data_IF_193963208763
#
_entry.id   IF_193963208763
#
_cell.length_a   1.000
_cell.length_b   1.000
_cell.length_c   1.000
_cell.angle_alpha   90.00
_cell.angle_beta   90.00
_cell.angle_gamma   90.00
#
_symmetry.space_group_name_H-M   'P 1'
#
loop_
_entity.id
_entity.type
_entity.pdbx_description
1 polymer ?
#
# COMPACT_ATOMS: atom_id res chain seq x y z
N UNK A 1 3.31 -0.11 28.01
CA UNK A 1 2.32 -0.41 27.78
C UNK A 1 2.74 -1.69 26.13
N UNK A 2 1.90 -2.79 25.99
CA UNK A 2 2.36 -3.99 25.48
C UNK A 2 1.91 -3.09 24.08
N UNK A 3 2.93 -3.59 22.90
CA UNK A 3 3.30 -2.86 21.56
C UNK A 3 1.49 -3.61 21.10
N UNK A 4 1.30 -2.57 20.63
CA UNK A 4 -0.45 -2.92 20.15
C UNK A 4 0.11 -4.04 18.34
N UNK A 5 -0.48 -5.09 18.28
CA UNK A 5 0.06 -5.45 16.98
C UNK A 5 -0.74 -4.76 16.16
N UNK A 6 0.39 -4.70 14.98
CA UNK A 6 0.28 -4.62 13.53
C UNK A 6 -0.61 -4.96 13.48
N UNK A 7 -1.90 -4.40 12.81
CA UNK A 7 -3.29 -4.92 12.39
C UNK A 7 -3.38 -5.02 10.96
N UNK A 8 -2.19 -5.09 10.26
CA UNK A 8 -2.03 -5.44 8.81
C UNK A 8 -1.35 -7.24 8.81
N UNK A 9 -0.86 -7.36 9.80
CA UNK A 9 -0.58 -8.78 10.33
C UNK A 9 -1.65 -9.47 11.23
N UNK A 10 -2.64 -8.99 11.34
CA UNK A 10 -3.45 -9.58 12.53
C UNK A 10 -4.88 -10.67 11.16
N UNK A 11 -4.90 -11.68 11.63
CA UNK A 11 -5.85 -12.42 10.89
C UNK A 11 -7.39 -11.72 10.64
N UNK A 12 -7.45 -11.44 11.95
CA UNK A 12 -8.90 -11.39 12.86
C UNK A 12 -9.39 -9.65 12.69
N UNK A 13 -8.01 -8.65 12.71
CA UNK A 13 -8.58 -7.37 12.63
C UNK A 13 -9.42 -6.65 11.79
N UNK A 14 -9.40 -6.58 10.33
CA UNK A 14 -10.29 -6.39 9.61
C UNK A 14 -9.50 -4.78 8.56
N UNK A 15 -8.69 -4.66 8.94
CA UNK A 15 -7.97 -3.33 8.38
C UNK A 15 -8.51 -3.16 7.39
N UNK A 16 -8.82 -1.38 7.28
CA UNK A 16 -9.48 -0.50 6.14
C UNK A 16 -8.05 0.03 5.79
N UNK A 17 -7.31 -0.59 4.73
CA UNK A 17 -6.47 0.25 4.39
C UNK A 17 -6.40 1.46 2.85
N UNK A 18 -6.41 2.28 3.20
CA UNK A 18 -6.37 3.70 2.34
C UNK A 18 -5.05 3.86 1.36
N UNK A 19 -5.55 3.49 0.26
CA UNK A 19 -4.84 2.79 -0.77
C UNK A 19 -3.99 4.16 -1.59
N UNK A 20 -2.97 5.20 -1.34
CA UNK A 20 -2.36 6.05 -2.00
C UNK A 20 -2.51 7.32 -0.68
N UNK A 21 -3.56 6.65 0.70
CA UNK A 21 -4.29 7.76 1.00
C UNK A 21 -5.74 7.68 0.47
N UNK A 22 -6.67 8.40 1.41
CA UNK A 22 -8.05 8.99 0.80
C UNK A 22 -8.04 8.94 -0.86
N UNK A 23 -7.40 8.20 -2.30
CA UNK A 23 -7.43 8.69 -3.08
C UNK A 23 -8.69 9.03 -3.92
N UNK A 24 -9.67 8.94 -3.33
CA UNK A 24 -10.75 8.99 -4.25
C UNK A 24 -11.45 10.21 -3.87
N UNK A 25 -10.54 11.00 -2.96
CA UNK A 25 -11.04 12.37 -2.47
C UNK A 25 -10.09 13.22 -2.56
N UNK A 26 -8.84 12.80 -2.64
CA UNK A 26 -7.66 13.97 -2.75
C UNK A 26 -6.51 13.15 -3.41
N UNK A 27 -5.56 14.23 -4.01
CA UNK A 27 -4.86 13.58 -4.59
C UNK A 27 -3.64 12.16 -4.23
N UNK A 28 -3.65 10.79 -5.01
CA UNK A 28 -2.77 10.19 -4.58
C UNK A 28 -1.51 10.39 -3.92
N UNK A 29 -0.99 9.66 -3.01
CA UNK A 29 0.29 9.53 -2.56
C UNK A 29 1.13 10.97 -1.82
N UNK A 30 -0.63 11.91 -1.60
CA UNK A 30 -0.27 13.14 -0.93
C UNK A 30 -0.16 13.38 0.61
N UNK A 31 0.38 14.15 1.58
CA UNK A 31 0.24 14.22 2.94
C UNK A 31 -1.39 14.44 2.69
N UNK A 32 -2.27 15.58 1.99
CA UNK A 32 -3.73 15.72 1.54
C UNK A 32 -4.56 14.38 1.85
N UNK A 33 -3.87 13.68 0.82
CA UNK A 33 -4.95 12.13 0.87
C UNK A 33 -4.77 11.34 2.39
N UNK A 34 -3.29 11.89 2.96
CA UNK A 34 -3.23 10.61 3.87
C UNK A 34 -3.82 11.54 5.36
N UNK A 35 -3.72 12.58 5.60
CA UNK A 35 -4.74 13.18 6.42
C UNK A 35 -6.36 12.82 6.27
N UNK A 36 -6.35 13.08 4.45
CA UNK A 36 -8.07 13.03 4.74
C UNK A 36 -8.15 11.35 5.28
N UNK A 37 -7.09 10.13 5.05
CA UNK A 37 -7.47 8.93 5.44
C UNK A 37 -7.55 8.62 6.72
N UNK A 38 -6.86 9.69 7.33
CA UNK A 38 -7.04 9.44 8.95
C UNK A 38 -8.23 9.93 9.48
N UNK A 39 -8.60 11.32 8.94
CA UNK A 39 -10.05 11.53 9.36
C UNK A 39 -10.82 10.93 8.81
N UNK A 40 -11.42 9.90 7.53
CA UNK A 40 -12.24 9.05 7.50
C UNK A 40 -12.05 7.81 8.06
N UNK A 41 -11.08 7.50 9.13
CA UNK A 41 -10.93 6.46 9.88
C UNK A 41 -9.88 5.20 9.45
N UNK A 42 -9.08 5.16 8.53
CA UNK A 42 -8.41 4.03 7.88
C UNK A 42 -7.36 3.72 9.08
N UNK A 43 -7.40 2.74 9.18
CA UNK A 43 -6.43 1.88 9.83
C UNK A 43 -5.31 1.76 9.70
N UNK A 44 -4.55 1.58 8.43
CA UNK A 44 -3.69 1.91 7.68
C UNK A 44 -3.46 2.26 6.60
N UNK A 45 -2.07 2.54 6.27
CA UNK A 45 -1.66 3.20 4.92
C UNK A 45 -1.58 2.42 3.74
N UNK A 46 -1.96 2.52 2.68
CA UNK A 46 -0.98 1.83 1.80
C UNK A 46 -0.29 2.48 0.60
N UNK A 47 0.90 2.87 0.52
CA UNK A 47 1.96 3.94 -0.51
C UNK A 47 2.56 2.74 -1.27
N UNK A 48 3.31 3.83 -2.23
CA UNK A 48 4.57 3.74 -3.58
C UNK A 48 5.43 4.50 -2.95
N UNK A 49 6.60 3.59 -3.22
CA UNK A 49 8.04 4.66 -2.97
C UNK A 49 9.10 3.99 -4.26
N UNK A 50 9.55 5.23 -4.65
CA UNK A 50 10.33 6.36 -5.51
C UNK A 50 11.73 6.38 -5.14
N UNK A 51 12.68 5.92 -5.88
CA UNK A 51 14.10 7.44 -5.70
C UNK A 51 13.62 8.40 -6.83
N UNK A 52 14.44 9.82 -5.98
CA UNK A 52 15.06 10.57 -6.53
C UNK A 52 16.31 10.67 -7.49
N UNK A 53 17.00 11.65 -8.28
CA UNK A 53 18.13 11.14 -8.39
C UNK A 53 19.39 11.32 -7.33
N UNK A 54 19.04 11.84 -6.45
CA UNK A 54 19.89 12.04 -5.19
C UNK A 54 19.44 10.72 -4.27
N UNK A 55 19.12 10.07 -4.61
CA UNK A 55 18.51 8.76 -3.40
C UNK A 55 18.07 8.54 -2.48
N UNK A 56 17.05 9.35 -2.46
CA UNK A 56 16.04 9.88 -1.58
C UNK A 56 14.40 8.83 -1.78
N UNK A 57 14.31 8.26 -0.93
CA UNK A 57 13.02 7.60 -1.17
C UNK A 57 11.58 8.97 -1.21
N UNK A 58 10.96 9.08 -2.13
CA UNK A 58 9.62 9.74 -2.18
C UNK A 58 8.33 8.40 -2.45
N UNK A 59 7.08 9.27 -2.17
CA UNK A 59 6.29 8.58 -2.13
C UNK A 59 5.28 9.18 -3.37
N UNK A 60 5.27 8.01 -4.64
CA UNK A 60 4.86 8.80 -6.34
C UNK A 60 4.75 7.06 -6.40
N UNK A 61 3.52 6.77 -7.24
CA UNK A 61 3.77 5.36 -7.99
C UNK A 61 3.97 5.41 -9.18
N UNK A 62 3.90 6.27 -10.45
CA UNK A 62 4.35 6.32 -11.69
C UNK A 62 6.07 6.41 -11.80
N UNK A 63 6.91 5.97 -12.61
CA UNK A 63 8.30 6.34 -12.96
C UNK A 63 8.28 7.94 -13.23
N UNK A 64 7.17 8.35 -14.06
CA UNK A 64 7.37 9.47 -14.38
C UNK A 64 6.31 10.47 -13.49
N UNK A 65 5.98 11.83 -13.44
CA UNK A 65 5.57 12.74 -13.29
C UNK A 65 3.77 12.99 -14.06
N UNK A 66 3.61 13.26 -15.10
CA UNK A 66 2.50 13.77 -15.71
C UNK A 66 1.48 13.39 -15.55
N UNK A 67 0.81 12.31 -15.02
CA UNK A 67 -0.33 11.73 -14.77
C UNK A 67 -0.70 12.29 -13.36
N UNK A 68 -0.10 12.31 -12.70
CA UNK A 68 -0.73 13.22 -11.31
C UNK A 68 -0.11 14.86 -10.85
N UNK A 69 0.79 15.37 -12.15
CA UNK A 69 1.46 17.03 -11.39
C UNK A 69 1.26 17.64 -12.60
N UNK A 70 1.65 18.48 -12.35
CA UNK A 70 1.74 19.81 -13.56
C UNK A 70 2.98 19.88 -14.24
N UNK A 71 4.51 18.59 -14.27
CA UNK A 71 5.20 18.46 -14.58
C UNK A 71 5.47 17.00 -15.48
N UNK A 72 6.18 17.15 -16.69
CA UNK A 72 6.53 15.86 -17.42
C UNK A 72 7.63 15.26 -17.21
N UNK A 73 8.21 14.32 -17.17
CA UNK A 73 9.42 13.64 -17.39
C UNK A 73 9.59 12.65 -15.95
N UNK A 74 11.08 12.25 -16.11
CA UNK A 74 11.38 11.05 -14.72
C UNK A 74 11.35 11.47 -13.57
N UNK A 75 10.86 10.72 -12.25
CA UNK A 75 11.23 11.42 -11.12
C UNK A 75 12.64 11.08 -10.62
N UNK A 76 13.19 9.96 -11.60
CA UNK A 76 15.05 9.61 -11.25
C UNK A 76 15.81 10.05 -11.67
N UNK A 77 15.15 11.68 -12.60
CA UNK A 77 16.17 12.35 -13.46
C UNK A 77 16.14 14.15 -12.61
N UNK A 78 15.44 14.03 -11.18
CA UNK A 78 15.48 15.12 -10.38
C UNK A 78 15.84 14.62 -8.62
N UNK A 79 16.02 15.94 -7.92
CA UNK A 79 16.77 15.46 -6.91
C UNK A 79 15.38 15.87 -6.20
N UNK A 80 15.51 15.32 -4.55
CA UNK A 80 14.41 16.35 -4.20
C UNK A 80 13.98 17.44 -3.99
N UNK A 81 15.08 18.20 -3.85
CA UNK A 81 15.01 19.93 -4.05
C UNK A 81 14.18 20.28 -5.32
N UNK A 82 14.20 19.60 -6.21
CA UNK A 82 13.69 20.04 -7.64
C UNK A 82 12.09 19.61 -7.51
N UNK A 83 11.61 18.74 -6.34
CA UNK A 83 10.15 18.46 -6.22
C UNK A 83 9.40 19.48 -5.52
N UNK A 84 10.28 20.91 -4.88
CA UNK A 84 9.33 21.78 -4.13
C UNK A 84 8.60 22.43 -4.20
N UNK A 85 8.54 22.55 -6.20
CA UNK A 85 7.76 23.65 -7.14
C UNK A 85 6.47 22.37 -7.95
N UNK A 86 6.64 21.16 -7.52
CA UNK A 86 6.08 20.26 -8.11
C UNK A 86 4.60 20.22 -7.80
N UNK A 87 3.39 20.53 -8.35
CA UNK A 87 2.00 20.44 -7.59
C UNK A 87 1.07 19.19 -8.53
N UNK A 88 1.36 18.07 -7.03
CA UNK A 88 1.12 17.06 -7.07
C UNK A 88 -0.80 16.97 -6.99
N UNK A 89 -1.13 17.89 -7.09
CA UNK A 89 -2.59 18.31 -6.89
C UNK A 89 -3.29 18.79 -8.56
N UNK A 90 -2.11 18.77 -9.14
CA UNK A 90 -2.67 19.24 -10.31
C UNK A 90 -3.75 18.66 -11.26
N UNK A 91 -3.41 17.70 -11.35
CA UNK A 91 -4.52 16.63 -12.46
C UNK A 91 -6.07 16.05 -11.53
N UNK A 92 -5.74 16.33 -10.12
CA UNK A 92 -6.70 15.65 -9.46
C UNK A 92 -8.36 16.07 -9.87
N UNK A 93 -9.12 15.27 -10.26
CA UNK A 93 -10.92 15.65 -10.12
C UNK A 93 -11.44 14.79 -9.65
N UNK A 94 -12.25 15.00 -9.41
CA UNK A 94 -13.86 13.99 -9.11
C UNK A 94 -15.16 14.27 -9.96
N UNK A 95 -15.09 14.63 -11.13
CA UNK A 95 -15.92 15.08 -11.70
C UNK A 95 -15.63 14.93 -13.01
N UNK A 96 -14.43 14.53 -13.98
CA UNK A 96 -14.27 13.67 -15.20
C UNK A 96 -13.54 14.92 -15.35
N UNK A 97 -12.62 16.01 -15.04
CA UNK A 97 -11.95 17.10 -14.96
C UNK A 97 -12.64 18.36 -15.45
N UNK A 98 -13.86 18.91 -14.75
CA UNK A 98 -14.83 20.02 -14.66
C UNK A 98 -14.20 20.96 -13.78
N UNK A 99 -13.62 19.99 -11.97
CA UNK A 99 -13.23 20.88 -11.60
C UNK A 99 -12.04 20.42 -11.16
N UNK A 100 -11.09 21.09 -9.92
CA UNK A 100 -9.67 20.90 -9.60
C UNK A 100 -9.41 21.58 -8.47
N UNK A 101 -9.80 21.19 -7.68
CA UNK A 101 -9.90 21.28 -6.04
C UNK A 101 -8.48 21.56 -5.00
N UNK A 102 -7.49 21.02 -5.63
CA UNK A 102 -6.45 20.83 -5.42
C UNK A 102 -4.99 21.44 -6.32
N UNK A 103 -5.65 22.18 -7.24
CA UNK A 103 -4.28 22.70 -8.19
C UNK A 103 -4.47 23.98 -7.07
N UNK A 104 -2.90 24.13 -7.67
CA UNK A 104 -2.23 25.65 -6.88
C UNK A 104 -3.10 25.79 -5.10
N UNK A 105 -3.32 24.42 -4.53
CA UNK A 105 -3.24 24.48 -2.99
C UNK A 105 -2.04 23.93 -2.27
N UNK A 106 -1.10 24.44 -2.46
CA UNK A 106 0.55 23.62 -2.13
C UNK A 106 0.61 22.21 -1.76
N UNK A 107 0.28 21.17 -3.03
CA UNK A 107 0.54 19.82 -2.84
C UNK A 107 1.09 19.23 -3.13
N UNK A 108 2.18 19.14 -2.95
CA UNK A 108 3.36 18.34 -3.23
C UNK A 108 3.85 17.04 -3.03
N UNK A 109 4.88 16.67 -3.87
CA UNK A 109 4.98 14.98 -3.46
C UNK A 109 5.91 14.73 -2.25
N UNK A 110 5.26 13.96 -1.22
CA UNK A 110 5.88 14.07 -0.20
C UNK A 110 6.98 13.05 -0.38
N UNK A 111 8.51 13.31 0.69
CA UNK A 111 9.25 12.20 0.80
C UNK A 111 8.60 11.06 1.76
N UNK A 112 9.38 9.79 1.96
CA UNK A 112 9.14 8.51 2.85
C UNK A 112 8.96 9.23 4.43
N UNK A 113 9.79 10.27 4.73
CA UNK A 113 10.17 10.39 5.97
C UNK A 113 9.14 11.60 6.17
N UNK A 114 9.34 12.28 5.50
CA UNK A 114 7.49 13.18 5.56
C UNK A 114 5.87 12.53 5.96
N UNK A 115 6.18 11.51 5.73
CA UNK A 115 5.09 10.61 5.73
C UNK A 115 5.00 9.94 7.10
N UNK A 116 6.76 9.36 7.12
CA UNK A 116 6.55 8.43 8.67
C UNK A 116 6.77 9.33 10.26
N UNK A 117 6.73 10.74 9.66
CA UNK A 117 6.86 11.40 10.55
C UNK A 117 5.40 12.24 11.05
N UNK A 118 5.01 12.60 9.91
CA UNK A 118 3.42 13.13 9.82
C UNK A 118 2.13 12.27 10.76
N UNK A 119 2.63 10.96 10.62
CA UNK A 119 1.67 9.90 10.72
C UNK A 119 2.36 8.80 11.72
N UNK A 120 2.75 8.75 12.64
CA UNK A 120 3.80 7.85 13.39
C UNK A 120 3.06 6.89 14.16
N UNK A 121 1.81 7.07 13.83
CA UNK A 121 0.93 5.84 14.78
C UNK A 121 0.44 4.82 13.61
N UNK A 122 0.37 5.38 12.54
CA UNK A 122 -0.47 4.52 11.51
C UNK A 122 0.58 3.69 10.70
N UNK A 123 0.21 1.98 10.76
CA UNK A 123 0.75 1.25 9.81
C UNK A 123 0.89 1.48 8.66
N UNK A 124 2.10 0.72 7.63
CA UNK A 124 1.91 0.93 6.56
C UNK A 124 2.11 -0.09 5.53
N UNK A 125 1.40 -0.23 4.78
CA UNK A 125 1.87 -1.16 3.91
C UNK A 125 2.40 -0.73 2.62
N UNK A 126 3.52 -0.60 2.61
CA UNK A 126 5.24 -0.03 1.74
C UNK A 126 5.59 -0.69 0.42
N UNK A 127 4.85 -0.01 -0.50
CA UNK A 127 4.98 -1.13 -1.80
C UNK A 127 6.90 -0.17 -2.61
N UNK A 128 7.39 -0.90 -2.48
CA UNK A 128 8.92 -0.91 -3.19
C UNK A 128 8.65 -1.03 -4.66
N UNK A 129 8.67 0.27 -5.72
CA UNK A 129 8.57 0.08 -7.44
C UNK A 129 9.46 -0.42 -8.09
N UNK A 130 10.66 -0.51 -7.15
CA UNK A 130 11.87 -0.26 -7.74
C UNK A 130 12.74 -1.33 -6.74
N UNK A 131 13.69 -1.86 -6.99
CA UNK A 131 15.17 -3.19 -6.41
C UNK A 131 16.21 -2.01 -5.80
N UNK A 132 16.41 -0.77 -6.43
CA UNK A 132 17.12 -0.26 -6.18
C UNK A 132 17.19 0.80 -4.52
N UNK A 133 15.04 1.19 -4.58
CA UNK A 133 15.01 1.59 -3.31
C UNK A 133 15.15 0.51 -1.71
N UNK A 134 15.49 -0.58 -2.10
CA UNK A 134 15.59 -1.17 -0.93
C UNK A 134 16.44 -0.78 0.24
N UNK A 135 17.86 -0.42 -0.36
CA UNK A 135 18.41 -0.14 1.02
C UNK A 135 18.40 1.40 1.56
N UNK A 136 18.45 2.02 0.72
CA UNK A 136 17.49 3.71 1.31
C UNK A 136 16.68 3.82 2.10
N UNK A 137 15.48 2.84 1.79
CA UNK A 137 14.13 3.08 2.53
C UNK A 137 14.51 1.81 3.60
N UNK A 138 14.84 0.51 3.84
CA UNK A 138 15.46 -0.17 5.03
C UNK A 138 16.63 0.74 5.80
N UNK A 139 17.24 1.39 5.38
CA UNK A 139 18.17 2.36 6.23
C UNK A 139 17.53 3.34 6.66
N UNK A 140 16.30 4.44 6.21
CA UNK A 140 15.31 5.20 7.02
C UNK A 140 14.09 4.37 8.20
N UNK A 141 13.59 3.17 7.73
CA UNK A 141 13.01 2.53 8.47
C UNK A 141 13.49 2.61 9.91
N UNK A 142 15.06 1.91 9.55
CA UNK A 142 15.43 1.78 10.97
C UNK A 142 15.93 3.01 12.06
N UNK A 143 16.33 4.25 11.33
CA UNK A 143 16.76 5.39 11.67
C UNK A 143 15.20 5.99 12.37
N UNK A 144 13.85 6.01 11.62
CA UNK A 144 12.77 6.43 12.26
C UNK A 144 12.10 5.52 13.21
N UNK A 145 12.36 4.38 13.47
CA UNK A 145 11.90 3.74 14.63
C UNK A 145 10.23 3.07 13.54
N UNK A 146 10.59 2.70 12.27
CA UNK A 146 9.65 2.55 11.51
C UNK A 146 9.13 1.36 11.49
N UNK A 147 9.82 0.39 11.88
CA UNK A 147 9.93 -1.30 11.06
C UNK A 147 8.73 -1.92 11.20
N UNK A 148 8.27 -1.65 13.00
CA UNK A 148 7.28 -2.63 13.63
C UNK A 148 5.87 -2.83 12.92
N UNK A 149 5.20 -1.07 11.99
CA UNK A 149 4.44 -0.62 12.10
C UNK A 149 4.59 -0.61 10.29
N UNK A 150 5.60 -1.01 9.80
CA UNK A 150 5.83 -1.50 7.57
C UNK A 150 5.93 -2.51 7.87
N UNK A 151 5.18 -2.99 7.01
CA UNK A 151 5.13 -4.09 5.83
C UNK A 151 5.44 -3.49 4.79
N UNK A 152 6.44 -4.62 4.39
CA UNK A 152 7.28 -4.01 2.84
C UNK A 152 6.91 -5.07 1.29
N UNK A 153 6.24 -4.66 0.48
CA UNK A 153 5.52 -4.85 -0.88
C UNK A 153 6.18 -4.85 -2.01
N UNK A 154 6.17 -5.34 -2.82
CA UNK A 154 6.61 -5.40 -4.21
C UNK A 154 5.76 -6.25 -5.29
N UNK A 155 5.65 -6.23 -6.17
CA UNK A 155 5.75 -7.19 -7.52
C UNK A 155 6.83 -7.39 -7.63
N UNK A 156 8.23 -7.47 -7.21
CA UNK A 156 9.04 -7.95 -8.18
C UNK A 156 9.71 -8.30 -6.47
N UNK A 157 9.95 -9.68 -6.35
CA UNK A 157 11.09 -10.30 -5.46
C UNK A 157 12.26 -9.56 -5.13
N UNK A 158 13.04 -9.26 -5.92
CA UNK A 158 13.95 -8.65 -5.74
C UNK A 158 14.13 -7.81 -4.56
N UNK A 159 12.85 -6.72 -5.04
CA UNK A 159 13.24 -5.34 -4.37
C UNK A 159 13.00 -6.03 -2.78
N UNK A 160 12.39 -6.83 -2.64
CA UNK A 160 11.70 -7.66 -1.17
C UNK A 160 13.58 -8.27 -0.50
N UNK A 161 14.28 -8.65 -1.15
CA UNK A 161 15.64 -9.38 -0.28
C UNK A 161 16.25 -9.13 0.86
N UNK A 162 16.49 -7.84 1.12
CA UNK A 162 17.01 -7.42 2.37
C UNK A 162 15.95 -7.31 3.09
N UNK A 163 14.84 -7.40 3.17
CA UNK A 163 13.42 -7.38 3.87
C UNK A 163 12.94 -8.58 4.64
N UNK A 164 13.72 -9.89 3.97
CA UNK A 164 13.02 -11.24 4.40
C UNK A 164 13.47 -11.77 6.00
N UNK A 165 14.85 -11.20 6.35
CA UNK A 165 14.99 -11.18 7.63
C UNK A 165 14.49 -10.64 8.68
N UNK A 166 14.13 -11.10 9.75
CA UNK A 166 13.87 -10.56 11.14
C UNK A 166 14.91 -8.83 10.99
N UNK A 167 14.20 -8.07 12.22
CA UNK A 167 12.98 -7.67 12.11
C UNK A 167 11.58 -7.02 11.11
N UNK A 168 12.34 -7.18 9.84
CA UNK A 168 11.14 -6.80 8.81
C UNK A 168 10.12 -8.10 8.34
N UNK A 169 8.73 -7.44 8.82
CA UNK A 169 7.64 -8.13 7.75
C UNK A 169 7.86 -8.11 6.09
N UNK A 170 7.76 -8.72 5.61
CA UNK A 170 7.12 -8.68 3.71
C UNK A 170 5.89 -9.12 3.32
N UNK A 171 5.36 -8.67 2.56
CA UNK A 171 4.14 -9.55 1.49
C UNK A 171 4.77 -10.33 0.49
N UNK A 172 4.12 -10.85 0.05
CA UNK A 172 4.69 -11.93 -0.81
C UNK A 172 4.83 -11.20 -2.38
N UNK A 173 5.55 -11.61 -3.03
CA UNK A 173 6.11 -10.84 -4.67
C UNK A 173 4.87 -11.75 -5.26
N UNK A 174 4.30 -11.24 -6.84
CA UNK A 174 3.90 -11.28 -7.75
C UNK A 174 3.65 -13.57 -8.17
N UNK A 175 5.32 -12.97 -8.00
CA UNK A 175 5.54 -15.09 -8.58
C UNK A 175 5.47 -15.98 -7.04
N UNK A 176 5.26 -15.56 -5.94
CA UNK A 176 5.15 -16.17 -4.70
C UNK A 176 3.71 -16.15 -4.96
N UNK A 177 3.13 -15.17 -4.68
CA UNK A 177 1.51 -15.41 -5.08
C UNK A 177 0.86 -16.02 -6.19
N UNK A 178 1.57 -16.33 -7.48
CA UNK A 178 1.40 -17.60 -8.40
C UNK A 178 1.80 -18.77 -7.74
N UNK A 179 3.15 -19.26 -7.06
CA UNK A 179 3.43 -20.51 -6.32
C UNK A 179 2.46 -21.18 -5.69
N UNK A 180 1.84 -19.87 -4.68
CA UNK A 180 0.50 -20.38 -3.28
C UNK A 180 -0.84 -20.49 -4.25
N UNK A 181 -0.65 -19.95 -4.71
CA UNK A 181 -2.14 -20.15 -6.06
C UNK A 181 -2.20 -21.89 -6.69
N UNK A 182 -1.33 -21.79 -7.50
CA UNK A 182 -0.84 -23.47 -7.85
C UNK A 182 -1.11 -24.64 -6.77
N UNK A 183 -0.09 -23.78 -5.77
CA UNK A 183 -0.21 -25.24 -5.09
C UNK A 183 -1.31 -25.59 -4.09
N UNK A 184 -2.33 -24.30 -3.49
CA UNK A 184 -3.64 -24.54 -3.36
C UNK A 184 -4.41 -25.30 -4.38
N UNK A 185 -4.56 -25.19 -6.10
CA UNK A 185 -5.54 -26.01 -6.93
C UNK A 185 -5.01 -27.41 -6.76
N UNK A 186 -3.47 -27.45 -6.92
CA UNK A 186 -2.58 -28.83 -6.58
C UNK A 186 -3.19 -29.69 -5.31
N UNK A 187 -3.57 -28.64 -4.07
CA UNK A 187 -3.61 -29.46 -2.84
C UNK A 187 -2.22 -30.01 -2.18
N UNK A 188 -0.97 -29.16 -2.35
CA UNK A 188 0.15 -29.07 -2.44
C UNK A 188 0.99 -27.99 -1.29
N UNK A 189 -0.24 -27.18 -0.50
CA UNK A 189 0.12 -26.06 0.22
C UNK A 189 1.50 -26.85 0.82
N UNK A 190 2.30 -25.47 1.07
CA UNK A 190 3.24 -26.01 1.84
C UNK A 190 3.24 -25.73 2.95
N UNK A 191 4.42 -26.13 4.41
CA UNK A 191 4.18 -25.75 5.98
C UNK A 191 4.25 -24.71 6.60
N UNK A 192 5.33 -23.77 5.35
CA UNK A 192 5.50 -22.49 5.70
C UNK A 192 5.63 -21.86 5.02
N UNK A 193 5.50 -20.03 4.65
CA UNK A 193 5.85 -19.49 4.17
C UNK A 193 6.92 -18.21 4.21
N UNK A 194 7.82 -17.59 3.09
CA UNK A 194 9.12 -16.80 3.45
C UNK A 194 8.33 -15.54 3.51
N UNK A 195 7.37 -15.05 3.67
CA UNK A 195 6.55 -13.52 3.83
C UNK A 195 5.43 -14.00 4.66
N UNK A 196 4.97 -12.37 5.59
CA UNK A 196 3.54 -12.69 6.18
C UNK A 196 2.48 -12.42 5.63
N UNK A 197 2.61 -11.48 4.78
CA UNK A 197 1.20 -10.75 4.16
C UNK A 197 1.19 -11.89 3.28
N UNK A 198 -0.34 -11.60 2.70
CA UNK A 198 -0.55 -11.66 0.79
C UNK A 198 -1.01 -10.25 0.61
N UNK A 199 -0.99 -9.41 -0.48
CA UNK A 199 -1.45 -8.61 -1.01
C UNK A 199 -2.02 -8.87 -2.23
N UNK A 200 -3.46 -8.88 -2.64
CA UNK A 200 -3.55 -9.22 -4.26
C UNK A 200 -4.82 -8.95 -4.26
N UNK A 201 -5.13 -8.80 -6.51
CA UNK A 201 -5.82 -8.02 -6.30
C UNK A 201 -7.28 -8.90 -6.67
N UNK A 202 -8.49 -8.06 -6.78
CA UNK A 202 -9.44 -9.12 -6.79
C UNK A 202 -9.53 -10.36 -8.20
N UNK A 203 -9.39 -9.78 -9.04
CA UNK A 203 -8.95 -10.39 -10.31
C UNK A 203 -7.66 -10.55 -10.47
N UNK A 204 -6.58 -11.74 -11.34
CA UNK A 204 -5.98 -11.79 -12.37
C UNK A 204 -6.21 -12.73 -13.64
N UNK A 205 -5.95 -11.40 -14.56
CA UNK A 205 -6.35 -11.92 -15.70
C UNK A 205 -7.32 -12.79 -16.10
N UNK A 206 -8.54 -11.98 -15.55
CA UNK A 206 -9.77 -12.46 -15.27
C UNK A 206 -10.73 -13.70 -14.17
N UNK A 207 -9.28 -14.30 -14.04
CA UNK A 207 -9.41 -15.22 -12.77
C UNK A 207 -9.76 -14.54 -11.34
N UNK A 208 -10.50 -15.06 -10.34
CA UNK A 208 -10.63 -14.80 -9.32
C UNK A 208 -9.38 -14.99 -8.23
N UNK A 209 -8.85 -14.15 -7.63
CA UNK A 209 -7.54 -14.47 -6.70
C UNK A 209 -7.84 -14.98 -5.67
N UNK A 210 -8.75 -14.02 -4.52
CA UNK A 210 -9.03 -14.28 -3.43
C UNK A 210 -10.59 -15.48 -3.05
N UNK A 211 -9.81 -16.77 -3.71
CA UNK A 211 -11.05 -17.68 -3.89
C UNK A 211 -11.44 -17.89 -2.25
N UNK A 212 -12.09 -18.72 -1.98
CA UNK A 212 -12.44 -19.26 -0.35
C UNK A 212 -11.08 -20.25 -0.25
N UNK A 213 -10.62 -20.83 -1.02
CA UNK A 213 -9.86 -21.89 -0.75
C UNK A 213 -8.30 -21.78 -0.30
N UNK A 214 -8.19 -20.60 -1.71
CA UNK A 214 -6.71 -19.78 -1.09
C UNK A 214 -6.67 -19.11 -0.04
N UNK A 215 -7.67 -18.00 -0.03
CA UNK A 215 -7.50 -17.79 1.83
C UNK A 215 -7.52 -18.66 2.84
N UNK A 216 -8.46 -19.34 2.84
CA UNK A 216 -8.43 -20.34 3.74
C UNK A 216 -7.16 -20.96 3.95
N UNK A 217 -6.49 -21.40 2.91
CA UNK A 217 -5.07 -21.89 2.94
C UNK A 217 -4.21 -20.96 3.57
N UNK A 218 -4.08 -19.29 3.48
CA UNK A 218 -3.08 -18.63 3.73
C UNK A 218 -3.45 -18.54 5.11
N UNK A 219 -4.90 -18.55 5.60
CA UNK A 219 -4.82 -17.95 7.08
C UNK A 219 -4.36 -19.52 7.53
N UNK A 220 -4.86 -20.59 7.14
CA UNK A 220 -3.62 -21.79 7.77
C UNK A 220 -2.72 -22.15 8.07
N UNK A 221 -1.99 -20.48 7.27
CA UNK A 221 -0.49 -20.45 7.54
C UNK A 221 0.00 -19.48 8.78
N UNK A 222 -1.25 -18.66 9.07
CA UNK A 222 -0.73 -17.57 9.64
C UNK A 222 -0.58 -16.10 8.67
N UNK A 223 -1.28 -16.35 7.57
CA UNK A 223 -0.94 -15.45 6.57
C UNK A 223 -2.22 -14.43 6.17
N UNK A 224 -2.08 -13.61 6.30
CA UNK A 224 -3.30 -12.70 6.45
C UNK A 224 -2.84 -12.11 4.66
N UNK A 225 -4.79 -12.02 4.51
CA UNK A 225 -4.71 -11.96 2.95
C UNK A 225 -5.64 -10.33 3.18
N UNK A 226 -4.92 -9.51 2.14
CA UNK A 226 -5.71 -8.17 1.78
C UNK A 226 -5.86 -7.90 0.36
N UNK A 227 -7.06 -7.01 -0.02
CA UNK A 227 -7.01 -7.40 -1.19
C UNK A 227 -7.42 -6.10 -2.15
N UNK A 228 -6.94 -5.56 -2.72
CA UNK A 228 -7.00 -4.54 -3.68
C UNK A 228 -7.65 -4.63 -5.20
N UNK A 229 -7.89 -3.11 -5.78
CA UNK A 229 -8.44 -2.02 -5.07
C UNK A 229 -9.59 -2.24 -5.12
N UNK A 230 -10.52 -2.41 -3.71
CA UNK A 230 -11.77 -2.17 -3.50
C UNK A 230 -12.86 -0.77 -3.13
N UNK A 231 -13.57 -0.46 -3.90
CA UNK A 231 -14.28 0.93 -3.52
C UNK A 231 -15.81 0.52 -3.36
N UNK A 232 -16.44 -0.50 -3.67
CA UNK A 232 -17.44 -1.14 -3.40
C UNK A 232 -17.79 -1.67 -1.84
N UNK A 233 -18.63 -1.50 -1.47
CA UNK A 233 -19.61 -1.92 0.06
C UNK A 233 -19.34 -3.41 0.30
N UNK A 234 -20.29 -3.88 -1.04
CA UNK A 234 -21.09 -5.14 -1.03
C UNK A 234 -19.84 -6.38 -1.48
N UNK A 235 -18.81 -5.60 -1.88
CA UNK A 235 -17.52 -6.47 -2.70
C UNK A 235 -16.55 -6.51 -1.27
N UNK A 236 -16.69 -5.81 -0.43
CA UNK A 236 -15.86 -6.02 0.96
C UNK A 236 -16.43 -6.82 1.67
N UNK A 237 -17.76 -6.71 1.73
CA UNK A 237 -18.50 -7.56 3.08
C UNK A 237 -18.17 -9.16 2.25
N UNK A 238 -18.63 -9.21 1.33
CA UNK A 238 -18.58 -10.83 0.56
C UNK A 238 -16.75 -11.11 0.34
N UNK A 239 -15.68 -10.44 0.59
CA UNK A 239 -14.28 -10.23 0.67
C UNK A 239 -14.29 -10.61 2.08
N UNK A 240 -14.42 -10.19 3.04
CA UNK A 240 -14.88 -10.53 4.44
C UNK A 240 -15.48 -11.82 4.86
N UNK A 241 -16.97 -12.59 4.40
CA UNK A 241 -17.46 -13.33 4.21
C UNK A 241 -16.38 -14.49 3.55
N UNK A 242 -15.43 -14.39 3.01
CA UNK A 242 -14.64 -15.66 2.59
C UNK A 242 -13.17 -15.55 3.24
N UNK A 243 -13.08 -14.93 4.47
CA UNK A 243 -12.00 -14.77 4.86
C UNK A 243 -10.71 -13.84 4.56
N UNK A 244 -11.11 -12.77 4.00
CA UNK A 244 -10.20 -11.84 3.87
C UNK A 244 -9.87 -10.98 5.22
N UNK A 245 -8.71 -10.71 4.70
CA UNK A 245 -8.27 -9.82 6.62
C UNK A 245 -8.83 -8.17 6.07
N UNK A 246 -7.96 -7.90 5.51
CA UNK A 246 -8.16 -6.17 4.68
C UNK A 246 -8.73 -5.72 3.78
N UNK A 247 -9.22 -5.07 3.41
CA UNK A 247 -9.29 -3.97 2.35
C UNK A 247 -8.16 -3.16 1.76
N UNK A 248 -7.57 -2.67 0.72
CA UNK A 248 -7.13 -1.99 0.43
C UNK A 248 -8.14 -0.66 -1.08
N UNK A 249 -8.55 0.24 -0.39
CA UNK A 249 -9.49 1.08 -1.25
C UNK A 249 -9.49 2.72 -1.48
N UNK A 250 -9.72 3.16 -2.09
CA UNK A 250 -9.74 4.59 -2.35
C UNK A 250 -10.67 5.59 -1.69
N UNK A 251 -11.52 5.01 -0.92
CA UNK A 251 -12.88 5.53 -0.43
C UNK A 251 -12.59 4.72 1.33
N UNK A 252 -12.04 4.94 1.98
CA UNK A 252 -11.62 4.67 3.16
C UNK A 252 -13.31 4.60 4.33
N UNK A 253 -13.90 5.92 4.02
CA UNK A 253 -15.15 6.11 4.68
C UNK A 253 -16.17 4.93 4.43
N UNK A 254 -16.32 5.10 3.18
CA UNK A 254 -17.14 3.79 2.51
C UNK A 254 -16.75 2.44 2.99
N UNK A 255 -15.75 2.40 3.01
CA UNK A 255 -15.83 0.85 3.24
C UNK A 255 -15.38 0.55 4.83
N UNK A 256 -14.64 1.66 5.87
CA UNK A 256 -14.96 1.26 7.23
C UNK A 256 -16.76 1.50 7.68
N UNK A 257 -17.11 1.98 7.12
CA UNK A 257 -18.95 1.59 7.46
C UNK A 257 -19.51 0.77 7.17
N UNK A 258 -18.93 -0.01 5.70
CA UNK A 258 -19.49 -1.42 5.71
C UNK A 258 -19.03 -2.53 6.81
N UNK A 259 -17.86 -1.73 7.33
CA UNK A 259 -17.33 -3.28 8.52
C UNK A 259 -18.00 -3.20 9.34
N UNK A 260 -18.92 -2.26 9.89
CA UNK A 260 -20.00 -2.03 11.37
C UNK A 260 -21.01 -3.31 11.41
N UNK A 261 -21.05 -3.40 9.49
CA UNK A 261 -22.30 -4.47 9.40
C UNK A 261 -22.15 -5.73 9.45
#
# INVERSE_FOLDING_TARGET
MGAESNPLLDLSARPVIAHRGASGAAPENTLAAFELAVRQGADAFELDVRLTADGVPVVLHDPTLQRTTNRAGLLAALRLADLRNIDAGFTFSRDGGRTFPFRAADVGIPSLIEVLRGFPDIPVLLELKEATAQGPVRQLLIEENAVDRCVLASEHLAALKVFREPPFATAASAAEIGVLYRAVLFRRVPSSLPYRLLSVPVRHRGLPVPTRSFVAAARGLGCPVHVWTVNDAAVAVTLWGRGVAGIVTNLPDVIREARKE
#
